data_IF_631028914814
#
_entry.id   IF_631028914814
#
_cell.length_a   1.000
_cell.length_b   1.000
_cell.length_c   1.000
_cell.angle_alpha   90.00
_cell.angle_beta   90.00
_cell.angle_gamma   90.00
#
_symmetry.space_group_name_H-M   'P 1'
#
loop_
_entity.id
_entity.type
_entity.pdbx_description
1 polymer ?
#
# COMPACT_ATOMS: atom_id res chain seq x y z
N UNK A 1 -6.66 -19.14 -55.44
CA UNK A 1 -7.71 -19.68 -54.34
C UNK A 1 -7.29 -20.14 -53.17
N UNK A 2 -6.15 -20.67 -53.29
CA UNK A 2 -4.87 -21.76 -52.08
C UNK A 2 -4.94 -20.66 -51.30
N UNK A 3 -4.55 -18.94 -51.08
CA UNK A 3 -3.53 -18.51 -50.51
C UNK A 3 -4.48 -17.82 -50.05
N UNK A 4 -5.75 -17.31 -50.37
CA UNK A 4 -6.87 -16.85 -49.40
C UNK A 4 -7.38 -17.47 -47.91
N UNK A 5 -7.43 -18.92 -48.85
CA UNK A 5 -8.03 -19.73 -47.69
C UNK A 5 -7.01 -20.11 -46.64
N UNK A 6 -5.28 -20.25 -47.02
CA UNK A 6 -5.08 -20.30 -46.05
C UNK A 6 -4.60 -18.83 -45.23
N UNK A 7 -4.57 -18.11 -45.75
CA UNK A 7 -4.62 -16.83 -44.39
C UNK A 7 -6.30 -16.55 -43.65
N UNK A 8 -7.13 -16.99 -43.98
CA UNK A 8 -8.05 -16.94 -43.09
C UNK A 8 -8.25 -18.11 -41.97
N UNK A 9 -7.18 -19.59 -42.22
CA UNK A 9 -7.22 -19.78 -41.26
C UNK A 9 -6.13 -19.33 -40.38
N UNK A 10 -5.14 -18.82 -40.54
CA UNK A 10 -4.55 -18.53 -39.83
C UNK A 10 -5.07 -17.23 -38.84
N UNK A 11 -6.05 -16.55 -39.17
CA UNK A 11 -6.43 -15.76 -38.48
C UNK A 11 -7.60 -15.81 -37.35
N UNK A 12 -8.14 -17.26 -37.61
CA UNK A 12 -9.54 -18.34 -36.97
C UNK A 12 -8.19 -18.57 -35.92
N UNK A 13 -7.57 -19.07 -35.76
CA UNK A 13 -6.68 -19.87 -34.78
C UNK A 13 -6.17 -18.70 -33.93
N UNK A 14 -5.96 -17.60 -34.41
CA UNK A 14 -5.80 -16.64 -32.88
C UNK A 14 -6.81 -16.09 -32.19
N UNK A 15 -8.06 -15.82 -32.62
CA UNK A 15 -9.20 -15.74 -32.17
C UNK A 15 -9.49 -16.76 -30.56
N UNK A 16 -9.19 -18.18 -31.23
CA UNK A 16 -9.30 -19.11 -30.01
C UNK A 16 -8.08 -19.32 -28.66
N UNK A 17 -7.43 -18.56 -29.01
CA UNK A 17 -6.08 -18.61 -27.86
C UNK A 17 -6.33 -17.95 -26.76
N UNK A 18 -7.30 -17.27 -26.51
CA UNK A 18 -7.25 -15.59 -25.83
C UNK A 18 -8.12 -15.87 -24.78
N UNK A 19 -8.43 -17.19 -24.27
CA UNK A 19 -9.21 -16.96 -22.52
C UNK A 19 -8.49 -17.78 -22.02
N UNK A 20 -7.69 -16.42 -21.38
CA UNK A 20 -6.96 -16.49 -20.34
C UNK A 20 -7.80 -15.83 -18.97
N UNK A 21 -7.75 -16.65 -17.96
CA UNK A 21 -8.35 -16.75 -16.43
C UNK A 21 -7.79 -15.12 -16.03
N UNK A 22 -8.61 -14.25 -16.56
CA UNK A 22 -8.35 -12.84 -15.49
C UNK A 22 -8.88 -13.27 -14.25
N UNK A 23 -9.98 -13.44 -13.98
CA UNK A 23 -10.83 -13.55 -13.04
C UNK A 23 -10.05 -14.01 -11.37
N UNK A 24 -9.53 -15.01 -11.62
CA UNK A 24 -8.57 -15.09 -10.08
C UNK A 24 -7.76 -14.42 -9.63
N UNK A 25 -7.29 -13.60 -10.44
CA UNK A 25 -6.19 -12.58 -10.00
C UNK A 25 -7.10 -11.64 -9.54
N UNK A 26 -7.89 -10.98 -10.28
CA UNK A 26 -8.35 -10.33 -9.40
C UNK A 26 -9.29 -10.11 -8.31
N UNK A 27 -9.53 -11.02 -8.16
CA UNK A 27 -10.27 -11.80 -6.96
C UNK A 27 -9.22 -11.79 -5.73
N UNK A 28 -7.89 -11.88 -6.20
CA UNK A 28 -6.92 -11.82 -4.67
C UNK A 28 -6.89 -10.43 -4.20
N UNK A 29 -6.69 -9.48 -5.17
CA UNK A 29 -6.56 -8.60 -5.39
C UNK A 29 -7.29 -7.40 -4.43
N UNK A 30 -8.56 -8.32 -4.64
CA UNK A 30 -9.96 -7.49 -4.10
C UNK A 30 -9.97 -7.53 -2.74
N UNK A 31 -9.34 -8.55 -2.19
CA UNK A 31 -9.49 -9.28 -0.73
C UNK A 31 -8.32 -8.34 -0.12
N UNK A 32 -6.88 -8.60 -0.76
CA UNK A 32 -6.54 -7.54 -0.16
C UNK A 32 -6.98 -5.92 -0.30
N UNK A 33 -7.20 -5.10 -0.81
CA UNK A 33 -7.39 -4.14 -1.24
C UNK A 33 -9.01 -3.58 0.24
N UNK A 34 -10.22 -4.56 0.38
CA UNK A 34 -11.06 -4.74 1.20
C UNK A 34 -9.87 -4.62 2.24
N UNK A 35 -9.28 -5.86 2.86
CA UNK A 35 -8.69 -5.84 4.46
C UNK A 35 -8.10 -4.33 4.36
N UNK A 36 -7.31 -4.10 3.05
CA UNK A 36 -6.74 -2.79 3.75
C UNK A 36 -7.25 -1.66 3.49
N UNK A 37 -7.92 -1.47 3.73
CA UNK A 37 -8.86 -0.40 3.15
C UNK A 37 -9.65 -0.19 5.25
N UNK A 38 -10.26 -1.30 5.48
CA UNK A 38 -10.75 -1.63 6.97
C UNK A 38 -9.37 -1.31 7.55
N UNK A 39 -8.16 -1.86 7.24
CA UNK A 39 -7.37 -1.66 7.98
C UNK A 39 -6.98 0.21 8.25
N UNK A 40 -6.43 1.10 6.93
CA UNK A 40 -7.06 2.46 7.16
C UNK A 40 -7.55 2.98 8.07
N UNK A 41 -9.10 2.63 7.61
CA UNK A 41 -10.33 3.20 8.08
C UNK A 41 -10.40 3.25 9.88
N UNK A 42 -9.61 2.38 10.33
CA UNK A 42 -9.70 2.31 11.84
C UNK A 42 -8.20 3.04 12.36
N UNK A 43 -7.29 2.32 11.72
CA UNK A 43 -6.19 2.95 12.31
C UNK A 43 -5.98 4.88 11.86
N UNK A 44 -6.11 5.10 13.39
CA UNK A 44 -5.70 6.43 13.72
C UNK A 44 -4.51 6.96 13.75
N UNK A 45 -2.91 8.36 12.60
CA UNK A 45 -2.57 8.60 12.92
C UNK A 45 -2.38 9.95 12.49
N UNK A 46 -2.32 11.08 14.16
CA UNK A 46 -1.77 12.07 14.55
C UNK A 46 -0.84 12.49 14.91
N UNK A 47 -0.16 13.68 13.97
CA UNK A 47 1.37 14.32 14.32
C UNK A 47 1.01 15.30 14.89
N UNK A 48 1.02 15.80 16.10
CA UNK A 48 1.29 17.16 16.21
C UNK A 48 2.27 17.68 17.11
N UNK A 49 2.91 18.60 16.35
CA UNK A 49 4.70 19.27 16.90
C UNK A 49 5.84 18.35 16.73
N UNK A 50 6.00 17.66 18.02
CA UNK A 50 6.86 16.33 18.41
C UNK A 50 5.90 15.51 18.70
N UNK A 51 4.67 15.24 19.06
CA UNK A 51 4.01 14.24 19.74
C UNK A 51 3.42 13.17 18.36
N UNK A 52 3.72 11.97 18.13
CA UNK A 52 2.58 10.94 17.29
C UNK A 52 1.66 10.12 17.93
N UNK A 53 0.57 10.51 17.89
CA UNK A 53 -0.65 9.45 18.46
C UNK A 53 -1.19 8.73 17.48
N UNK A 54 -0.74 7.17 17.66
CA UNK A 54 -1.18 6.18 16.85
C UNK A 54 -2.68 5.79 17.61
N UNK A 55 -3.82 5.21 16.94
CA UNK A 55 -4.77 4.68 17.45
C UNK A 55 -5.46 3.83 17.16
N UNK A 56 -5.64 2.93 17.88
CA UNK A 56 -6.35 1.44 17.27
C UNK A 56 -5.07 0.59 16.43
N UNK A 57 -3.98 -0.05 16.61
CA UNK A 57 -3.16 -0.47 16.24
C UNK A 57 -3.45 -1.90 16.00
N UNK A 58 -3.85 -2.85 15.29
CA UNK A 58 -4.13 -4.15 15.53
C UNK A 58 -3.73 -4.61 16.04
N UNK A 59 -2.31 -5.06 15.41
CA UNK A 59 -0.99 -5.72 15.88
C UNK A 59 0.37 -5.34 16.01
N UNK A 60 0.98 -5.60 17.13
CA UNK A 60 2.34 -4.85 17.21
C UNK A 60 3.07 -4.97 15.55
N UNK A 61 3.97 -3.91 15.48
CA UNK A 61 4.22 -3.77 14.28
C UNK A 61 5.73 -2.49 14.20
N UNK A 62 5.89 -2.33 13.28
CA UNK A 62 7.13 -1.42 13.45
C UNK A 62 6.95 -0.16 12.87
N UNK A 63 7.12 1.15 13.36
CA UNK A 63 7.10 2.86 12.88
C UNK A 63 8.13 2.47 11.96
N UNK A 64 8.27 2.96 10.93
CA UNK A 64 9.27 3.81 10.04
C UNK A 64 8.96 5.47 9.51
N UNK A 65 10.08 6.37 9.55
CA UNK A 65 9.70 7.07 8.99
C UNK A 65 10.77 7.80 8.02
N UNK A 66 10.56 8.18 6.90
CA UNK A 66 11.14 8.69 5.87
C UNK A 66 11.37 10.28 5.50
N UNK A 67 12.54 10.92 5.06
CA UNK A 67 12.20 11.72 4.37
C UNK A 67 11.63 12.00 3.01
N UNK A 68 11.76 13.26 2.52
CA UNK A 68 11.14 13.32 1.10
C UNK A 68 12.41 12.87 0.19
N UNK A 69 13.40 12.18 0.23
CA UNK A 69 14.43 11.82 -0.44
C UNK A 69 14.32 10.62 -0.50
N UNK A 70 13.77 9.64 0.46
CA UNK A 70 13.68 8.47 0.72
C UNK A 70 14.54 7.39 1.93
N UNK A 71 14.87 7.88 2.35
CA UNK A 71 15.82 8.26 3.53
C UNK A 71 15.31 7.63 4.81
N UNK A 72 15.89 6.55 5.37
CA UNK A 72 14.49 6.30 6.65
C UNK A 72 15.57 7.22 7.66
N UNK A 73 15.05 7.89 8.53
CA UNK A 73 15.29 9.13 9.42
C UNK A 73 15.06 8.25 10.71
N UNK A 74 13.97 7.50 11.15
CA UNK A 74 13.53 6.92 12.35
C UNK A 74 12.93 5.43 12.42
N UNK A 75 13.27 4.78 13.50
CA UNK A 75 12.47 3.55 13.50
C UNK A 75 11.98 2.70 15.04
N UNK A 76 10.91 2.42 15.28
CA UNK A 76 10.40 1.80 16.08
C UNK A 76 9.34 0.95 16.59
N UNK A 77 9.81 0.06 17.08
CA UNK A 77 8.29 -1.31 17.79
C UNK A 77 7.41 -0.40 18.04
N UNK A 78 6.71 -0.93 17.92
CA UNK A 78 5.21 -0.51 17.78
C UNK A 78 4.42 -1.77 18.66
N UNK A 79 3.45 -1.49 19.60
CA UNK A 79 2.59 -2.31 20.38
C UNK A 79 1.34 -2.20 19.85
N UNK A 80 0.18 -3.16 19.88
CA UNK A 80 -1.26 -3.23 19.73
C UNK A 80 -1.52 -2.04 20.29
N UNK A 81 -2.72 -1.34 19.65
CA UNK A 81 -3.79 -0.80 20.95
C UNK A 81 -3.01 0.79 20.39
N UNK A 82 -3.71 1.77 21.42
CA UNK A 82 -3.19 3.44 21.19
C UNK A 82 -2.19 3.48 21.79
N UNK A 83 -1.13 4.39 21.37
CA UNK A 83 0.46 4.48 22.14
C UNK A 83 0.37 6.09 21.27
N UNK A 84 0.92 6.67 22.21
CA UNK A 84 2.31 7.86 21.87
C UNK A 84 3.31 8.31 22.48
N UNK A 85 4.19 8.75 21.31
CA UNK A 85 5.69 8.57 21.23
C UNK A 85 5.72 10.06 20.80
N UNK A 86 6.77 10.75 21.36
CA UNK A 86 7.43 11.80 21.07
C UNK A 86 8.82 11.72 20.39
N UNK A 87 8.41 12.40 19.06
CA UNK A 87 9.65 12.34 18.36
C UNK A 87 10.05 13.67 17.62
N UNK A 88 10.96 13.68 18.02
CA UNK A 88 11.90 15.75 17.50
C UNK A 88 12.21 14.88 15.90
N UNK A 89 11.47 15.86 14.79
CA UNK A 89 12.23 15.82 13.54
C UNK A 89 12.10 17.39 13.28
N UNK A 90 13.64 17.64 12.68
CA UNK A 90 13.09 19.17 12.04
C UNK A 90 12.02 19.27 11.33
N UNK A 91 12.06 20.78 10.79
CA UNK A 91 10.69 20.92 9.83
C UNK A 91 10.87 20.65 8.37
N UNK A 92 9.80 20.12 8.14
CA UNK A 92 10.07 18.97 6.40
C UNK A 92 8.94 18.51 6.50
N UNK A 93 9.06 17.68 5.10
CA UNK A 93 7.92 16.51 4.88
C UNK A 93 8.36 15.28 5.15
N UNK A 94 7.49 14.51 5.31
CA UNK A 94 8.02 12.92 6.22
C UNK A 94 6.97 12.12 5.38
N UNK A 95 7.29 10.25 5.19
CA UNK A 95 6.56 9.56 4.71
C UNK A 95 6.84 8.40 5.99
N UNK A 96 5.68 9.00 7.08
CA UNK A 96 4.92 6.99 7.81
C UNK A 96 4.97 6.26 7.37
N UNK A 97 5.52 5.08 7.88
CA UNK A 97 5.29 3.87 7.57
C UNK A 97 4.79 3.31 8.81
N UNK A 98 3.67 2.19 8.39
CA UNK A 98 3.57 1.60 9.52
C UNK A 98 2.74 0.03 8.80
N UNK A 99 3.65 -1.02 8.73
CA UNK A 99 3.48 -2.01 8.05
C UNK A 99 3.25 -1.48 6.70
N UNK A 100 1.25 -1.57 5.86
CA UNK A 100 1.17 -1.52 4.68
C UNK A 100 0.66 0.29 4.69
N UNK A 101 0.25 0.64 5.76
CA UNK A 101 -0.09 2.01 6.16
C UNK A 101 1.40 2.64 5.83
N UNK A 102 1.02 4.18 5.13
CA UNK A 102 1.59 5.13 4.41
C UNK A 102 0.91 6.21 4.18
N UNK A 103 1.45 7.35 5.43
CA UNK A 103 0.92 9.03 5.35
C UNK A 103 1.88 9.58 5.08
N UNK A 104 1.93 10.67 4.00
CA UNK A 104 2.35 11.88 4.40
C UNK A 104 2.55 12.95 5.19
N UNK A 105 3.19 13.27 6.41
CA UNK A 105 3.09 14.42 6.86
C UNK A 105 4.08 15.90 6.76
N UNK A 106 3.56 16.79 6.98
CA UNK A 106 4.56 18.19 7.30
C UNK A 106 4.53 18.90 8.75
N UNK A 107 5.78 18.61 9.13
CA UNK A 107 6.25 19.47 10.08
C UNK A 107 6.70 21.00 10.10
N UNK A 108 5.58 21.28 10.80
CA UNK A 108 5.97 23.23 10.74
C UNK A 108 7.07 24.38 11.36
#
# INVERSE_FOLDING_TARGET
MILRTILTLVILLTTLGSYGNDDVYNSEKQLDQILQNNFQDSLKVVFTESRLIIENLPTDNILEIYNIMGAKVYTRRLKSGTNEYNISLPKGYYIIKIGKFTKKIAIK
#
